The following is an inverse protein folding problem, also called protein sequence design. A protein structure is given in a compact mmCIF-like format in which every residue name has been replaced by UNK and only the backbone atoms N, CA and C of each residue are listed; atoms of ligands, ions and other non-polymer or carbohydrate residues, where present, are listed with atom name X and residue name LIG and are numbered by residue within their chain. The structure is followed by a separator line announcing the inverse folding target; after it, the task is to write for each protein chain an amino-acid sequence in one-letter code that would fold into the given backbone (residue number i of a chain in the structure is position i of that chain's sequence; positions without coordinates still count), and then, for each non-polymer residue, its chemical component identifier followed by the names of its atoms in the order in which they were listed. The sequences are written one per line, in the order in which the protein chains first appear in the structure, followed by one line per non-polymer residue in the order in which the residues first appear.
data_IF_073748334280
#
_entry.id   IF_073748334280
#
_cell.length_a   1.000
_cell.length_b   1.000
_cell.length_c   1.000
_cell.angle_alpha   90.00
_cell.angle_beta   90.00
_cell.angle_gamma   90.00
#
_symmetry.space_group_name_H-M   'P 1'
#
loop_
_entity.id
_entity.type
_entity.pdbx_description
1 polymer ?
#
# COMPACT_ATOMS: atom_id res chain seq x y z
N UNK A 1 32.26 -45.00 20.81
CA UNK A 1 31.00 -44.98 20.98
C UNK A 1 30.67 -43.47 19.90
N UNK A 2 30.30 -43.77 18.68
CA UNK A 2 30.00 -42.12 17.40
C UNK A 2 29.10 -41.57 17.88
N UNK A 3 28.61 -40.37 18.45
CA UNK A 3 27.12 -39.96 18.28
C UNK A 3 27.14 -39.50 16.85
N UNK A 4 26.42 -39.74 16.01
CA UNK A 4 25.95 -38.51 14.95
C UNK A 4 24.69 -37.34 15.32
N UNK A 5 25.41 -36.12 15.38
CA UNK A 5 24.42 -35.26 15.76
C UNK A 5 22.80 -35.28 14.52
N UNK A 6 21.55 -35.59 15.51
CA UNK A 6 20.27 -35.51 14.67
C UNK A 6 20.44 -33.89 14.47
N UNK A 7 19.88 -33.77 13.27
CA UNK A 7 19.20 -32.41 12.19
C UNK A 7 17.95 -31.83 12.66
N UNK A 8 17.70 -31.36 13.55
CA UNK A 8 15.76 -30.76 13.73
C UNK A 8 15.67 -30.14 12.69
N UNK A 9 14.44 -30.15 12.29
CA UNK A 9 13.72 -30.01 10.89
C UNK A 9 13.18 -28.45 10.59
N UNK A 10 13.82 -28.09 9.93
CA UNK A 10 13.50 -26.17 9.74
C UNK A 10 12.49 -26.10 9.79
N UNK A 11 11.76 -25.51 11.21
CA UNK A 11 10.22 -24.82 11.35
C UNK A 11 10.17 -23.70 9.82
N UNK A 12 9.13 -23.59 9.05
CA UNK A 12 8.85 -22.59 8.34
C UNK A 12 8.50 -21.05 9.21
N UNK A 13 9.69 -20.51 8.71
CA UNK A 13 9.34 -18.71 9.52
C UNK A 13 7.77 -18.13 8.95
N UNK A 14 6.73 -18.29 10.20
CA UNK A 14 5.31 -17.60 9.54
C UNK A 14 6.44 -16.29 8.57
N UNK A 15 5.59 -16.07 7.65
CA UNK A 15 5.67 -14.11 7.04
C UNK A 15 4.64 -13.41 7.85
N UNK A 16 5.32 -12.46 7.75
CA UNK A 16 4.88 -11.39 8.05
C UNK A 16 3.18 -11.03 7.50
N UNK A 17 2.21 -11.15 7.86
CA UNK A 17 1.11 -10.98 7.56
C UNK A 17 0.87 -9.48 6.93
N UNK A 18 0.99 -9.20 5.41
CA UNK A 18 0.73 -8.21 4.68
C UNK A 18 -0.46 -7.26 4.88
N UNK A 19 -0.80 -6.73 5.55
CA UNK A 19 -1.94 -6.09 5.83
C UNK A 19 -2.95 -5.04 5.16
N UNK A 20 -2.32 -5.16 3.60
CA UNK A 20 -3.06 -4.92 2.52
C UNK A 20 -3.62 -5.85 2.01
N UNK A 21 -3.36 -7.55 1.94
CA UNK A 21 -4.59 -8.65 1.45
C UNK A 21 -4.98 -9.20 2.73
N UNK A 22 -6.44 -9.23 2.55
CA UNK A 22 -7.25 -9.91 3.61
C UNK A 22 -6.70 -11.42 3.68
N UNK A 23 -6.80 -12.11 4.73
CA UNK A 23 -6.28 -13.53 4.82
C UNK A 23 -7.91 -14.28 3.89
N UNK A 24 -7.95 -15.43 3.48
CA UNK A 24 -8.59 -16.17 3.09
C UNK A 24 -9.71 -16.26 4.06
N UNK A 25 -9.58 -16.43 5.11
CA UNK A 25 -10.53 -16.44 6.20
C UNK A 25 -11.44 -15.00 6.50
N UNK A 26 -10.18 -13.30 6.15
CA UNK A 26 -11.40 -12.52 6.03
C UNK A 26 -12.26 -12.02 4.96
N UNK A 27 -12.27 -12.81 3.68
CA UNK A 27 -12.75 -12.59 2.57
C UNK A 27 -13.91 -13.82 2.73
N UNK A 28 -13.99 -14.64 3.61
CA UNK A 28 -15.43 -15.22 3.72
C UNK A 28 -16.62 -13.91 3.62
N UNK A 29 -17.40 -14.82 3.29
CA UNK A 29 -18.85 -13.84 3.30
C UNK A 29 -19.33 -13.53 4.92
N UNK A 30 -18.50 -14.15 5.21
CA UNK A 30 -19.33 -13.76 7.44
C UNK A 30 -18.10 -13.35 8.14
N UNK A 31 -16.95 -13.27 7.74
CA UNK A 31 -15.99 -12.32 8.44
C UNK A 31 -15.90 -11.06 8.13
N UNK A 32 -15.98 -10.19 9.30
CA UNK A 32 -15.85 -9.14 9.59
C UNK A 32 -14.94 -8.40 8.75
N UNK A 33 -14.45 -8.56 7.67
CA UNK A 33 -13.57 -7.26 6.80
C UNK A 33 -14.68 -6.00 6.76
N UNK A 34 -13.82 -5.32 7.40
CA UNK A 34 -14.44 -4.14 8.06
C UNK A 34 -15.28 -3.28 6.95
N UNK A 35 -16.33 -3.57 6.34
CA UNK A 35 -17.58 -2.78 5.46
C UNK A 35 -16.97 -1.08 5.65
N UNK A 36 -16.83 -0.82 7.25
CA UNK A 36 -16.49 0.67 7.15
C UNK A 36 -15.03 1.04 6.85
N UNK A 37 -13.75 0.03 7.10
CA UNK A 37 -13.08 0.38 5.91
C UNK A 37 -13.06 0.12 4.09
N UNK A 38 -13.51 -0.66 3.90
CA UNK A 38 -14.25 -0.52 2.37
C UNK A 38 -14.50 0.25 1.93
N UNK A 39 -16.28 0.87 2.64
CA UNK A 39 -16.63 1.88 2.67
C UNK A 39 -15.66 3.21 2.28
N UNK A 40 -14.79 3.46 3.52
CA UNK A 40 -13.83 4.59 3.68
C UNK A 40 -12.98 4.54 2.66
N UNK A 41 -12.10 3.67 2.32
CA UNK A 41 -11.65 3.41 0.85
C UNK A 41 -11.83 2.46 -0.85
N UNK A 42 -12.95 2.58 -1.28
CA UNK A 42 -13.42 2.15 -2.02
C UNK A 42 -12.61 2.02 -3.29
N UNK A 43 -11.51 2.85 -3.72
CA UNK A 43 -11.16 2.82 -4.92
C UNK A 43 -9.86 1.54 -4.24
N UNK A 44 -8.97 1.66 -3.00
CA UNK A 44 -8.24 0.53 -2.73
C UNK A 44 -8.96 -0.92 -2.54
N UNK A 45 -10.25 -0.74 -2.34
CA UNK A 45 -10.84 -1.89 -1.90
C UNK A 45 -11.12 -2.53 -3.53
N UNK A 46 -11.52 -1.96 -4.74
CA UNK A 46 -11.86 -2.61 -6.01
C UNK A 46 -10.55 -2.66 -6.48
N UNK A 47 -9.08 -2.24 -6.14
CA UNK A 47 -8.11 -2.87 -6.61
C UNK A 47 -7.66 -3.78 -5.79
N UNK A 48 -7.78 -4.30 -4.66
CA UNK A 48 -7.54 -5.68 -4.00
C UNK A 48 -8.67 -6.51 -4.69
N UNK A 49 -9.88 -6.35 -4.71
CA UNK A 49 -10.19 -7.21 -5.77
C UNK A 49 -9.91 -7.44 -6.83
N UNK A 50 -9.71 -6.96 -7.70
CA UNK A 50 -8.99 -7.14 -9.00
C UNK A 50 -8.22 -8.40 -9.23
N UNK A 51 -6.86 -7.55 -7.87
CA UNK A 51 -6.04 -8.56 -7.69
C UNK A 51 -6.33 -9.95 -6.97
N UNK A 52 -7.05 -10.07 -6.11
CA UNK A 52 -7.93 -11.46 -5.69
C UNK A 52 -8.61 -11.95 -6.66
N UNK A 53 -9.32 -11.62 -7.82
CA UNK A 53 -9.32 -12.32 -9.00
C UNK A 53 -8.73 -12.95 -9.91
N UNK A 54 -7.44 -13.07 -9.78
CA UNK A 54 -6.37 -13.65 -10.06
C UNK A 54 -5.82 -14.72 -9.49
N UNK A 55 -7.31 -16.18 -9.17
CA UNK A 55 -7.10 -16.65 -9.13
C UNK A 55 -5.83 -18.19 -9.02
N UNK A 56 -4.82 -17.74 -10.46
CA UNK A 56 -4.00 -18.36 -10.75
C UNK A 56 -3.06 -17.96 -10.49
N UNK A 57 -2.69 -16.50 -9.56
CA UNK A 57 -1.52 -16.43 -9.40
C UNK A 57 -1.53 -16.82 -7.59
N UNK A 58 -0.44 -17.35 -7.11
CA UNK A 58 -0.61 -17.45 -5.61
C UNK A 58 -0.29 -16.29 -4.56
N UNK A 59 -1.23 -16.38 -3.44
CA UNK A 59 -1.62 -15.17 -2.55
C UNK A 59 0.11 -14.66 -2.56
N UNK A 60 1.08 -14.84 -2.14
CA UNK A 60 2.42 -13.67 -2.25
C UNK A 60 2.85 -13.06 -3.62
N UNK A 61 2.34 -13.65 -4.46
CA UNK A 61 2.27 -12.93 -5.68
C UNK A 61 1.70 -12.09 -6.67
N UNK A 62 0.14 -12.54 -5.61
CA UNK A 62 -0.45 -11.40 -5.87
C UNK A 62 -0.38 -10.07 -4.61
N UNK A 63 0.20 -10.09 -3.68
CA UNK A 63 0.76 -8.73 -2.75
C UNK A 63 1.66 -8.56 -3.21
N UNK A 64 2.62 -8.94 -4.14
CA UNK A 64 3.86 -8.08 -4.81
C UNK A 64 3.76 -7.80 -6.26
N UNK A 65 1.94 -8.16 -6.50
CA UNK A 65 2.04 -7.47 -8.02
C UNK A 65 1.31 -6.16 -7.64
N UNK A 66 0.40 -5.74 -6.59
CA UNK A 66 -0.23 -5.08 -6.16
C UNK A 66 0.67 -3.68 -5.66
N UNK A 67 1.64 -4.66 -4.90
CA UNK A 67 2.62 -3.50 -4.29
C UNK A 67 3.34 -2.93 -5.49
N UNK A 68 3.93 -3.51 -6.71
CA UNK A 68 4.31 -3.15 -8.10
C UNK A 68 3.62 -2.20 -8.84
N UNK A 69 2.16 -2.20 -8.24
CA UNK A 69 1.32 -1.45 -9.02
C UNK A 69 1.12 0.10 -8.63
N UNK A 70 1.26 -0.04 -7.62
CA UNK A 70 1.15 0.77 -6.27
C UNK A 70 2.19 1.64 -6.54
N UNK A 71 3.62 0.90 -6.41
CA UNK A 71 4.60 1.28 -6.91
C UNK A 71 4.99 2.26 -8.26
N UNK A 72 4.66 1.75 -9.23
CA UNK A 72 4.62 2.01 -10.54
C UNK A 72 3.62 3.05 -10.96
N UNK A 73 2.49 2.44 -11.30
CA UNK A 73 1.33 3.43 -11.74
C UNK A 73 0.45 2.10 -11.58
N UNK A 74 -0.86 2.78 -11.47
CA UNK A 74 -2.71 1.59 -11.80
C UNK A 74 -2.77 2.09 -12.99
N UNK A 75 -3.84 1.56 -14.04
CA UNK A 75 -4.09 1.89 -14.88
C UNK A 75 -4.77 3.21 -14.69
N UNK A 76 -4.78 4.17 -15.74
CA UNK A 76 -5.48 5.58 -15.66
C UNK A 76 -6.75 5.62 -15.14
N UNK A 77 -7.75 4.43 -15.87
CA UNK A 77 -9.47 4.43 -15.52
C UNK A 77 -9.33 3.62 -14.09
N UNK A 78 -8.25 2.99 -13.72
CA UNK A 78 -8.41 2.41 -12.10
C UNK A 78 -7.67 3.50 -11.08
N UNK A 79 -7.24 5.02 -11.42
CA UNK A 79 -6.84 5.53 -10.62
C UNK A 79 -8.17 6.06 -9.70
N UNK A 80 -8.81 6.40 -10.42
CA UNK A 80 -10.12 7.10 -9.54
C UNK A 80 -11.55 6.27 -9.52
N UNK A 81 -12.46 6.31 -8.22
CA UNK A 81 -13.73 5.34 -8.64
C UNK A 81 -14.59 5.87 -10.07
N UNK A 82 -14.54 7.09 -10.21
CA UNK A 82 -15.26 7.92 -11.46
C UNK A 82 -14.88 7.63 -12.57
N UNK A 83 -14.01 7.32 -12.86
CA UNK A 83 -13.02 6.44 -13.44
C UNK A 83 -13.16 4.79 -14.00
N UNK A 84 -12.85 4.50 -13.09
CA UNK A 84 -12.92 3.12 -12.89
C UNK A 84 -14.25 2.23 -12.97
N UNK A 85 -15.61 2.64 -13.15
CA UNK A 85 -16.58 2.46 -13.55
C UNK A 85 -17.19 2.74 -15.12
N UNK A 86 -16.19 3.38 -15.80
CA UNK A 86 -16.03 3.74 -17.26
C UNK A 86 -15.33 2.08 -18.07
N UNK A 87 -16.10 1.89 -19.29
CA UNK A 87 -15.72 1.02 -19.71
C UNK A 87 -14.73 1.98 -20.83
N UNK A 88 -13.01 1.45 -21.15
CA UNK A 88 -12.43 1.85 -22.18
C UNK A 88 -13.27 1.75 -23.47
N UNK A 89 -12.91 2.99 -24.49
CA UNK A 89 -13.12 2.25 -25.60
C UNK A 89 -12.02 1.44 -26.11
N UNK A 90 -12.65 0.79 -27.29
CA UNK A 90 -11.70 -0.13 -27.97
C UNK A 90 -10.83 0.94 -28.64
N UNK A 91 -9.26 0.94 -29.13
CA UNK A 91 -8.46 1.67 -29.65
C UNK A 91 -8.50 3.06 -29.07
N UNK A 92 -8.69 3.49 -27.84
CA UNK A 92 -8.55 4.63 -27.14
C UNK A 92 -6.79 5.05 -27.34
N UNK A 93 -6.30 5.77 -27.28
CA UNK A 93 -5.02 5.66 -27.14
C UNK A 93 -4.33 5.78 -25.51
N UNK A 94 -3.51 5.06 -25.62
CA UNK A 94 -2.82 4.65 -24.37
C UNK A 94 -1.92 5.69 -23.80
N UNK A 95 -2.42 5.75 -22.56
CA UNK A 95 -1.69 6.73 -21.72
C UNK A 95 -0.28 6.28 -21.68
N UNK A 96 0.67 7.27 -20.66
CA UNK A 96 1.90 6.92 -20.06
C UNK A 96 1.66 5.76 -19.12
N UNK A 97 0.76 5.98 -18.52
CA UNK A 97 0.36 4.58 -16.80
C UNK A 97 0.00 3.34 -17.08
N UNK A 98 -0.99 3.61 -18.59
CA UNK A 98 -1.32 2.64 -18.95
C UNK A 98 -0.30 1.71 -19.83
N UNK A 99 0.72 2.30 -20.09
CA UNK A 99 1.85 1.16 -20.64
C UNK A 99 2.71 0.87 -19.75
N UNK A 100 3.07 1.48 -18.53
CA UNK A 100 3.71 1.73 -17.24
C UNK A 100 3.17 0.00 -16.35
N UNK A 101 1.74 0.19 -16.51
CA UNK A 101 0.71 -0.62 -15.76
C UNK A 101 0.78 -1.83 -16.80
N UNK A 102 1.02 -2.22 -17.86
CA UNK A 102 0.75 -3.07 -18.93
C UNK A 102 2.46 -3.94 -19.34
N UNK A 103 3.02 -3.32 -19.12
CA UNK A 103 5.03 -3.96 -18.84
C UNK A 103 4.80 -4.41 -17.31
N UNK A 104 3.77 -4.19 -16.23
CA UNK A 104 4.28 -4.56 -14.92
C UNK A 104 3.14 -5.71 -14.67
N UNK A 105 2.10 -6.16 -15.59
CA UNK A 105 1.05 -6.69 -15.65
C UNK A 105 1.54 -8.58 -16.59
N UNK A 106 2.38 -8.11 -17.33
CA UNK A 106 3.33 -9.27 -18.14
C UNK A 106 4.10 -9.25 -17.13
N UNK A 107 4.94 -8.94 -16.46
CA UNK A 107 6.33 -8.97 -15.93
C UNK A 107 6.13 -9.74 -14.90
N UNK A 108 4.57 -9.89 -14.46
CA UNK A 108 4.07 -10.73 -13.70
C UNK A 108 3.73 -12.24 -14.20
N UNK A 109 3.63 -12.53 -15.31
CA UNK A 109 3.07 -13.48 -16.11
C UNK A 109 1.82 -13.75 -16.05
N UNK A 110 1.27 -12.59 -16.14
CA UNK A 110 -0.70 -12.54 -15.99
C UNK A 110 -0.68 -12.95 -18.02
N UNK A 111 -1.71 -13.86 -17.85
CA UNK A 111 -1.89 -13.74 -19.23
C UNK A 111 -2.63 -12.56 -19.73
N UNK A 112 -2.74 -12.78 -21.43
CA UNK A 112 -3.14 -11.42 -22.12
C UNK A 112 -4.93 -11.45 -21.76
N UNK A 113 -5.39 -12.12 -21.36
CA UNK A 113 -6.64 -12.34 -21.21
C UNK A 113 -7.26 -12.13 -19.62
N UNK A 114 -6.46 -12.23 -19.26
CA UNK A 114 -6.30 -11.79 -17.74
C UNK A 114 -6.28 -10.32 -17.02
N UNK A 115 -4.87 -9.90 -18.40
CA UNK A 115 -4.93 -8.60 -18.46
C UNK A 115 -5.94 -7.71 -18.81
N UNK A 116 -6.49 -7.87 -20.43
CA UNK A 116 -7.72 -7.26 -20.90
C UNK A 116 -9.02 -7.29 -20.05
N UNK A 117 -9.17 -8.48 -19.47
CA UNK A 117 -10.46 -8.76 -18.75
C UNK A 117 -10.39 -7.97 -17.36
N UNK A 118 -9.51 -7.76 -16.40
CA UNK A 118 -9.24 -7.33 -15.21
C UNK A 118 -9.04 -6.26 -14.99
N UNK A 119 -8.13 -5.58 -16.07
CA UNK A 119 -7.49 -4.06 -15.76
C UNK A 119 -7.46 -3.45 -17.06
N UNK A 120 -8.16 -3.61 -17.67
CA UNK A 120 -8.38 -2.66 -19.11
C UNK A 120 -9.54 -3.02 -20.08
N UNK A 121 -10.42 -2.88 -18.84
CA UNK A 121 -12.07 -3.45 -19.53
C UNK A 121 -11.94 -2.87 -20.72
N UNK A 122 -12.99 -3.13 -21.85
CA UNK A 122 -12.81 -2.59 -22.68
C UNK A 122 -12.07 -2.75 -23.95
N UNK A 123 -10.74 -3.03 -23.71
CA UNK A 123 -9.49 -3.31 -24.59
C UNK A 123 -9.81 -4.95 -24.87
N UNK A 124 -9.51 -5.25 -25.85
CA UNK A 124 -8.98 -6.50 -26.22
C UNK A 124 -7.80 -7.22 -25.58
N UNK A 125 -7.83 -8.48 -25.68
CA UNK A 125 -6.69 -9.40 -25.17
C UNK A 125 -5.23 -9.18 -26.31
N UNK A 126 -5.72 -9.05 -27.96
CA UNK A 126 -4.76 -9.04 -29.13
C UNK A 126 -3.95 -7.58 -28.75
N UNK A 127 -5.05 -6.72 -28.40
CA UNK A 127 -4.33 -5.14 -28.24
C UNK A 127 -3.57 -4.69 -27.50
N UNK A 128 -3.83 -5.65 -26.24
CA UNK A 128 -3.00 -5.77 -25.32
C UNK A 128 -1.67 -6.14 -25.60
N UNK A 129 -1.62 -7.29 -25.88
CA UNK A 129 -0.52 -8.43 -26.61
C UNK A 129 0.11 -7.75 -27.84
N UNK A 130 -0.67 -6.97 -28.37
CA UNK A 130 0.27 -6.27 -29.86
C UNK A 130 0.87 -4.95 -29.23
N UNK A 131 -0.01 -4.33 -28.31
CA UNK A 131 0.82 -2.97 -27.57
C UNK A 131 1.95 -3.34 -26.85
N UNK A 132 1.84 -4.70 -25.78
CA UNK A 132 3.20 -4.70 -25.09
C UNK A 132 4.23 -5.05 -26.16
N UNK A 133 4.09 -6.21 -27.52
CA UNK A 133 5.20 -6.21 -28.09
C UNK A 133 5.67 -4.87 -28.98
N UNK A 134 4.72 -4.00 -29.55
CA UNK A 134 5.10 -2.55 -29.69
C UNK A 134 6.46 -2.43 -28.74
N UNK A 135 5.87 -2.02 -27.65
CA UNK A 135 6.50 -1.42 -27.01
C UNK A 135 8.36 -2.24 -26.07
N UNK A 136 8.43 -3.49 -26.47
CA UNK A 136 9.52 -4.52 -26.50
C UNK A 136 10.09 -3.94 -27.87
N UNK A 137 9.47 -4.31 -28.65
CA UNK A 137 10.41 -3.28 -30.29
C UNK A 137 11.31 -2.40 -29.93
N UNK A 138 10.51 -1.30 -29.40
CA UNK A 138 11.06 -0.23 -29.48
C UNK A 138 12.35 0.26 -28.32
N UNK A 139 12.11 -0.44 -26.91
CA UNK A 139 13.09 -1.15 -26.20
C UNK A 139 14.47 -1.71 -26.92
N UNK A 140 14.18 -2.77 -27.61
CA UNK A 140 15.32 -3.35 -28.46
C UNK A 140 16.05 -2.71 -29.46
N UNK A 141 14.95 -1.78 -29.92
CA UNK A 141 15.82 -0.51 -31.27
C UNK A 141 16.68 0.63 -30.27
N UNK A 142 16.28 1.52 -29.16
CA UNK A 142 17.26 1.87 -28.36
C UNK A 142 18.25 1.53 -27.97
N UNK A 143 18.41 0.18 -27.87
CA UNK A 143 19.40 -0.64 -26.89
C UNK A 143 20.89 -0.72 -27.84
N UNK A 144 20.62 -0.96 -29.19
CA UNK A 144 21.70 -0.85 -30.16
C UNK A 144 22.29 0.56 -30.16
N UNK A 145 23.94 0.50 -29.50
CA UNK A 145 24.34 1.82 -29.58
C UNK A 145 24.82 2.05 -31.29
N UNK A 146 24.18 3.35 -31.85
CA UNK A 146 24.53 3.53 -33.00
C UNK A 146 26.29 3.98 -32.75
N UNK A 147 27.17 3.24 -33.29
CA UNK A 147 28.76 3.00 -32.98
C UNK A 147 29.19 4.81 -33.76
N UNK A 148 28.33 5.26 -34.62
CA UNK A 148 28.54 6.70 -35.05
C UNK A 148 27.65 7.56 -35.02
N UNK A 149 27.73 8.62 -33.80
CA UNK A 149 27.60 10.02 -34.41
C UNK A 149 27.55 10.78 -32.66
N UNK A 150 28.75 11.65 -32.42
CA UNK A 150 28.27 12.72 -31.49
C UNK A 150 27.46 13.51 -31.60
N UNK A 151 26.01 13.32 -31.09
CA UNK A 151 25.19 14.40 -31.04
C UNK A 151 24.86 14.53 -29.65
N UNK A 152 24.81 16.03 -30.23
CA UNK A 152 24.33 16.88 -28.13
C UNK A 152 23.16 16.55 -27.59
N UNK A 153 23.08 16.11 -25.74
CA UNK A 153 21.93 15.72 -25.92
C UNK A 153 20.93 16.62 -25.29
N UNK A 154 19.88 16.86 -25.91
CA UNK A 154 18.78 17.57 -25.69
C UNK A 154 17.87 16.29 -25.19
N UNK A 155 17.00 17.25 -23.64
CA UNK A 155 16.20 16.43 -23.01
C UNK A 155 15.53 14.84 -23.51
N UNK A 156 16.02 13.98 -23.05
CA UNK A 156 14.85 12.66 -23.46
C UNK A 156 13.55 12.91 -22.72
N UNK A 157 12.79 12.34 -23.96
CA UNK A 157 11.05 12.75 -23.44
C UNK A 157 10.81 11.43 -22.27
N UNK A 158 9.89 11.41 -21.40
CA UNK A 158 9.62 10.81 -20.49
C UNK A 158 9.34 9.21 -20.70
N UNK A 159 9.22 9.43 -22.14
CA UNK A 159 9.10 7.81 -22.28
C UNK A 159 10.11 7.05 -22.38
N UNK A 160 11.15 8.00 -23.04
CA UNK A 160 12.53 7.11 -23.06
C UNK A 160 13.17 6.86 -21.31
N UNK A 161 13.05 7.67 -20.30
CA UNK A 161 12.90 6.89 -18.81
C UNK A 161 12.64 6.36 -18.76
N UNK A 162 11.49 5.81 -19.17
CA UNK A 162 10.41 4.37 -19.00
C UNK A 162 11.17 3.47 -19.64
N UNK A 163 11.66 3.56 -20.56
CA UNK A 163 12.14 2.28 -21.41
C UNK A 163 13.65 2.27 -21.08
N UNK A 164 14.06 2.79 -20.11
CA UNK A 164 15.70 2.42 -19.72
C UNK A 164 15.16 2.01 -18.33
N UNK A 165 14.10 1.86 -17.06
CA UNK A 165 14.04 1.67 -16.26
C UNK A 165 13.13 0.23 -15.95
N UNK A 166 12.44 0.01 -17.42
CA UNK A 166 12.35 -1.43 -17.75
C UNK A 166 13.37 -2.00 -18.00
N UNK A 167 14.28 -2.09 -19.02
CA UNK A 167 15.61 -2.46 -19.34
C UNK A 167 16.08 -3.27 -18.57
N UNK A 168 16.49 -2.22 -17.13
CA UNK A 168 17.43 -2.83 -15.64
C UNK A 168 16.65 -4.01 -14.90
N UNK A 169 15.53 -3.59 -15.06
CA UNK A 169 14.65 -5.08 -14.26
C UNK A 169 14.16 -6.36 -15.15
N UNK A 170 14.23 -6.20 -16.36
CA UNK A 170 13.67 -7.02 -17.15
C UNK A 170 14.76 -8.11 -17.47
N UNK A 171 15.48 -7.58 -17.59
CA UNK A 171 16.63 -8.56 -18.39
C UNK A 171 17.26 -9.23 -17.26
N UNK A 172 17.18 -9.13 -15.95
CA UNK A 172 17.46 -10.07 -14.97
C UNK A 172 16.46 -11.41 -14.79
N UNK A 173 15.81 -11.34 -15.00
CA UNK A 173 14.65 -12.49 -15.05
C UNK A 173 14.21 -12.86 -16.01
N UNK A 174 14.46 -12.93 -17.34
CA UNK A 174 14.32 -13.70 -18.71
C UNK A 174 15.48 -14.83 -18.60
N UNK A 175 16.65 -14.33 -17.74
CA UNK A 175 17.42 -15.45 -18.21
C UNK A 175 17.73 -16.30 -17.13
N UNK A 176 16.65 -16.24 -15.89
CA UNK A 176 16.49 -17.06 -14.89
C UNK A 176 15.29 -18.04 -15.78
N UNK A 177 14.53 -17.69 -16.07
CA UNK A 177 13.75 -18.60 -16.46
C UNK A 177 14.17 -19.89 -17.81
N UNK A 178 14.95 -19.57 -18.44
CA UNK A 178 15.52 -20.33 -19.68
C UNK A 178 16.45 -21.43 -18.82
N UNK A 179 16.96 -21.02 -17.61
CA UNK A 179 17.74 -21.98 -16.68
C UNK A 179 16.74 -22.91 -16.08
N UNK A 180 15.57 -22.27 -15.72
CA UNK A 180 14.39 -23.17 -14.69
C UNK A 180 13.82 -24.34 -15.69
N UNK A 181 13.71 -23.73 -16.65
CA UNK A 181 13.04 -24.74 -17.98
C UNK A 181 14.29 -26.17 -17.99
N UNK A 182 15.30 -25.66 -18.26
CA UNK A 182 15.86 -26.76 -18.37
C UNK A 182 16.59 -28.15 -17.92
N UNK A 183 15.91 -27.82 -16.05
CA UNK A 183 15.80 -28.70 -15.27
C UNK A 183 14.58 -29.03 -14.35
N UNK A 184 13.49 -29.92 -15.64
CA UNK A 184 12.72 -30.37 -15.19
C UNK A 184 12.52 -31.73 -14.78
N UNK A 185 12.38 -32.34 -13.48
CA UNK A 185 11.96 -33.41 -13.15
C UNK A 185 10.60 -33.44 -12.48
N UNK A 186 9.30 -34.39 -13.10
CA UNK A 186 8.51 -34.45 -12.89
C UNK A 186 7.61 -35.17 -11.65
N UNK A 187 6.76 -34.08 -11.37
CA UNK A 187 5.63 -34.81 -9.92
C UNK A 187 4.72 -35.73 -10.78
N UNK A 188 4.03 -36.53 -10.00
CA UNK A 188 2.99 -37.55 -9.97
C UNK A 188 1.62 -37.11 -9.32
N UNK A 189 1.09 -37.58 -10.47
CA UNK A 189 -0.61 -37.79 -10.40
C UNK A 189 -0.81 -38.16 -8.64
N UNK A 190 -1.77 -37.16 -7.96
CA UNK A 190 -2.79 -37.74 -7.39
C UNK A 190 -4.32 -37.37 -7.19
N UNK A 191 -5.35 -38.24 -7.20
CA UNK A 191 -6.57 -38.13 -7.54
C UNK A 191 -7.01 -38.16 -6.48
N UNK A 192 -8.90 -37.17 -6.02
CA UNK A 192 -9.41 -37.50 -5.11
C UNK A 192 -10.24 -36.86 -4.65
N UNK A 193 -11.60 -36.31 -5.40
CA UNK A 193 -12.72 -35.74 -4.96
C UNK A 193 -13.56 -36.34 -3.62
N UNK A 194 -14.08 -36.00 -3.02
CA UNK A 194 -15.17 -36.07 -3.20
C UNK A 194 -16.42 -34.74 -2.69
N UNK A 195 -17.61 -34.95 -3.43
CA UNK A 195 -18.61 -33.85 -3.13
C UNK A 195 -19.16 -33.89 -1.84
N UNK A 196 -19.75 -32.84 -1.73
CA UNK A 196 -21.38 -33.02 -0.43
C UNK A 196 -22.14 -31.57 -1.19
N UNK A 197 -23.43 -32.09 -1.67
CA UNK A 197 -24.67 -31.11 -1.65
C UNK A 197 -24.80 -31.56 -0.32
N UNK A 198 -25.92 -29.62 0.19
CA UNK A 198 -27.62 -30.32 0.45
C UNK A 198 -27.71 -28.51 0.57
N UNK A 199 -29.26 -28.45 0.11
CA UNK A 199 -29.94 -27.74 0.50
C UNK A 199 -30.92 -27.77 1.74
N UNK A 200 -30.97 -26.43 2.44
CA UNK A 200 -32.39 -26.30 3.74
C UNK A 200 -32.88 -24.97 3.51
N UNK A 201 -33.82 -24.50 3.18
CA UNK A 201 -34.47 -23.46 3.19
C UNK A 201 -35.55 -23.71 4.43
N UNK A 202 -35.71 -22.60 5.65
CA UNK A 202 -36.12 -22.88 6.61
C UNK A 202 -36.93 -21.54 6.86
N UNK A 203 -38.04 -20.54 6.26
CA UNK A 203 -39.24 -19.76 6.85
C UNK A 203 -38.86 -19.50 8.40
N UNK A 204 -39.23 -18.37 8.80
CA UNK A 204 -39.92 -17.63 9.92
C UNK A 204 -40.02 -16.57 9.63
N UNK A 205 -41.13 -15.98 9.32
CA UNK A 205 -42.01 -14.83 9.74
C UNK A 205 -42.46 -14.76 11.20
N UNK A 206 -42.42 -13.59 12.26
CA UNK A 206 -43.58 -13.47 12.59
C UNK A 206 -43.98 -11.39 12.51
N UNK A 207 -44.88 -10.89 12.00
CA UNK A 207 -45.70 -9.95 11.81
C UNK A 207 -45.43 -9.58 13.56
N UNK A 208 -45.47 -8.21 13.62
CA UNK A 208 -46.27 -7.07 14.53
C UNK A 208 -46.25 -5.62 14.23
N UNK A 209 -46.89 -5.13 14.20
CA UNK A 209 -47.92 -4.02 13.75
C UNK A 209 -46.80 -2.15 14.48
N UNK A 210 -47.48 -1.20 13.78
CA UNK A 210 -47.28 0.01 14.14
C UNK A 210 -47.81 0.64 15.09
N UNK A 211 -46.56 1.49 15.73
CA UNK A 211 -46.85 2.70 16.30
C UNK A 211 -46.17 3.92 16.19
N UNK A 212 -46.89 4.86 15.97
CA UNK A 212 -46.99 6.33 15.62
C UNK A 212 -48.17 6.59 16.30
N UNK A 213 -48.11 7.77 17.49
CA UNK A 213 -47.85 9.59 16.86
C UNK A 213 -46.86 10.26 17.90
N UNK A 214 -47.51 11.64 17.47
CA UNK A 214 -47.41 13.14 17.95
C UNK A 214 -46.22 13.86 17.75
N UNK A 215 -46.07 14.70 16.82
CA UNK A 215 -46.25 16.22 16.99
C UNK A 215 -45.39 17.14 18.12
N UNK A 216 -44.98 18.27 17.56
CA UNK A 216 -44.02 19.48 17.91
C UNK A 216 -44.73 20.26 18.83
N UNK A 217 -44.22 21.44 19.37
CA UNK A 217 -45.08 22.41 19.55
C UNK A 217 -43.47 23.47 19.00
N UNK A 218 -43.92 24.28 17.83
CA UNK A 218 -43.44 25.57 17.13
C UNK A 218 -43.16 26.56 18.47
N UNK A 219 -42.18 27.47 18.50
CA UNK A 219 -42.13 28.54 19.25
C UNK A 219 -41.63 29.89 18.21
N UNK A 220 -42.09 31.45 18.29
CA UNK A 220 -42.51 32.05 17.40
C UNK A 220 -41.52 33.00 17.09
N UNK A 221 -41.85 33.71 16.05
CA UNK A 221 -40.67 35.17 15.40
C UNK A 221 -40.71 35.77 16.95
N UNK A 222 -39.60 36.77 15.97
CA UNK A 222 -39.58 38.35 16.54
C UNK A 222 -38.24 38.92 15.05
N UNK A 223 -39.21 39.72 15.05
CA UNK A 223 -38.63 40.33 13.38
C UNK A 223 -37.55 41.60 13.69
N UNK A 224 -37.15 41.97 12.64
CA UNK A 224 -36.13 43.16 12.08
C UNK A 224 -36.64 43.99 12.74
N UNK A 225 -35.63 45.27 12.30
CA UNK A 225 -34.50 45.72 11.37
C UNK A 225 -33.23 46.37 12.10
N UNK A 226 -31.73 46.42 11.30
CA UNK A 226 -31.46 47.81 10.47
C UNK A 226 -30.64 47.31 9.65
N UNK A 227 -30.39 47.95 8.65
CA UNK A 227 -29.27 48.37 7.44
C UNK A 227 -28.54 48.94 8.31
N UNK A 228 -27.10 49.10 8.22
CA UNK A 228 -26.37 49.45 7.81
C UNK A 228 -24.95 49.05 7.22
N UNK A 229 -24.58 49.59 6.19
CA UNK A 229 -23.42 49.72 5.08
C UNK A 229 -22.28 50.17 5.52
N UNK A 230 -21.19 49.19 5.39
CA UNK A 230 -20.01 49.39 5.84
C UNK A 230 -19.29 49.54 4.64
N UNK A 231 -18.55 50.68 4.31
CA UNK A 231 -17.60 51.26 3.14
C UNK A 231 -16.61 50.56 2.81
N UNK A 232 -16.49 49.64 1.48
CA UNK A 232 -15.74 49.11 0.57
C UNK A 232 -14.21 49.04 1.06
N UNK A 233 -13.86 48.84 2.36
CA UNK A 233 -12.24 48.27 2.55
C UNK A 233 -11.70 47.89 1.51
N UNK A 234 -10.31 48.53 1.03
CA UNK A 234 -9.50 48.08 -0.12
C UNK A 234 -9.13 46.75 0.30
N UNK A 235 -9.41 45.27 -0.45
CA UNK A 235 -8.55 44.19 -0.49
C UNK A 235 -7.36 44.57 -0.53
N UNK A 236 -6.26 43.50 0.64
CA UNK A 236 -5.32 43.89 0.39
C UNK A 236 -4.69 42.91 -0.30
N UNK A 237 -3.58 42.92 -1.02
CA UNK A 237 -2.63 42.42 -2.09
C UNK A 237 -2.72 40.46 -1.65
N UNK A 238 -3.19 39.47 -2.42
CA UNK A 238 -3.02 38.41 -2.28
C UNK A 238 -1.51 37.81 -1.76
N UNK A 239 -1.31 37.52 -0.36
CA UNK A 239 -0.67 37.27 0.05
C UNK A 239 0.21 35.91 -0.32
N UNK A 240 1.34 35.90 -0.78
CA UNK A 240 1.88 34.17 -1.86
C UNK A 240 1.97 33.53 -1.19
N UNK A 241 0.83 32.54 -1.24
CA UNK A 241 0.25 31.51 -0.87
C UNK A 241 2.07 30.80 -0.83
N UNK A 242 2.54 30.40 0.66
CA UNK A 242 3.62 29.44 1.02
C UNK A 242 3.17 27.78 0.27
N UNK A 243 4.96 27.86 -0.46
CA UNK A 243 3.98 26.31 -1.06
C UNK A 243 3.88 25.46 0.19
N UNK A 244 2.92 24.85 -0.32
CA UNK A 244 2.04 23.47 0.41
C UNK A 244 3.45 22.62 0.77
N UNK A 245 3.49 22.75 2.00
CA UNK A 245 4.15 20.84 2.43
C UNK A 245 3.97 19.82 1.92
N UNK A 246 5.36 19.08 0.99
CA UNK A 246 4.82 17.94 0.45
C UNK A 246 5.08 16.99 1.31
N UNK A 247 4.69 15.64 1.61
CA UNK A 247 5.21 14.50 2.48
C UNK A 247 6.41 14.40 2.42
N UNK A 248 6.90 14.03 1.40
CA UNK A 248 8.40 14.01 1.55
C UNK A 248 9.39 15.19 2.10
N UNK A 249 8.49 16.48 2.03
CA UNK A 249 9.86 17.14 2.55
C UNK A 249 9.85 17.20 4.19
N UNK A 250 8.49 16.74 4.69
CA UNK A 250 8.02 16.46 6.11
C UNK A 250 8.89 15.57 6.56
N UNK A 251 8.92 14.37 5.91
CA UNK A 251 9.27 13.06 6.23
C UNK A 251 10.78 13.82 6.51
N UNK A 252 11.42 14.15 5.63
CA UNK A 252 13.05 14.49 5.22
C UNK A 252 13.46 15.52 6.76
N UNK A 253 12.27 16.56 7.27
CA UNK A 253 12.49 17.09 8.21
C UNK A 253 12.76 16.66 9.49
N UNK A 254 11.76 15.73 9.59
CA UNK A 254 11.75 15.11 10.53
C UNK A 254 12.97 13.90 10.72
N UNK A 255 13.39 13.30 9.71
CA UNK A 255 14.68 12.67 9.63
C UNK A 255 15.90 13.88 9.90
N UNK A 256 15.97 15.01 9.25
CA UNK A 256 17.43 15.98 9.44
C UNK A 256 17.43 16.39 11.46
N UNK A 257 15.78 16.39 11.68
CA UNK A 257 15.97 16.87 13.12
C UNK A 257 17.16 15.30 14.06
N UNK A 258 16.80 14.43 13.56
CA UNK A 258 17.44 13.50 13.86
C UNK A 258 19.07 13.72 13.69
N UNK A 259 19.62 14.50 13.10
CA UNK A 259 21.37 14.58 12.44
C UNK A 259 21.84 14.47 13.17
N UNK A 260 22.30 15.19 14.42
CA UNK A 260 23.40 15.40 15.44
C UNK A 260 22.80 13.85 16.10
N UNK A 261 22.48 12.89 16.92
CA UNK A 261 21.92 12.05 17.33
C UNK A 261 22.48 10.49 16.81
N UNK A 262 22.64 10.36 15.82
CA UNK A 262 22.73 9.51 14.62
C UNK A 262 23.75 9.54 13.88
N UNK A 263 24.95 8.19 13.49
CA UNK A 263 25.30 8.54 12.59
C UNK A 263 25.43 8.05 11.24
N UNK A 264 26.10 8.02 10.63
CA UNK A 264 25.66 7.98 9.10
C UNK A 264 24.86 6.81 8.64
N UNK A 265 25.50 5.32 9.51
CA UNK A 265 24.92 4.39 9.13
C UNK A 265 23.75 4.18 9.41
N UNK A 266 23.50 4.50 11.00
CA UNK A 266 22.27 4.46 11.60
C UNK A 266 21.18 5.74 11.09
N UNK A 267 21.68 6.62 10.26
CA UNK A 267 20.25 7.60 9.51
C UNK A 267 19.55 6.07 7.86
N UNK A 268 21.14 6.30 7.31
CA UNK A 268 20.62 5.43 6.13
C UNK A 268 19.93 4.18 6.51
N UNK A 269 19.85 3.35 7.79
CA UNK A 269 19.67 2.37 8.13
C UNK A 269 17.89 3.02 9.01
N UNK A 270 17.87 3.96 9.34
CA UNK A 270 16.69 4.63 9.40
C UNK A 270 15.47 5.24 8.69
N UNK A 271 16.50 5.79 7.86
CA UNK A 271 15.41 5.96 5.89
C UNK A 271 15.24 5.26 5.62
N UNK A 272 16.09 4.11 5.40
CA UNK A 272 15.45 2.54 5.41
C UNK A 272 14.08 1.52 5.65
N UNK A 273 14.47 1.85 7.23
CA UNK A 273 13.42 1.16 7.55
C UNK A 273 11.68 2.22 7.86
N UNK A 274 12.10 2.90 7.53
CA UNK A 274 11.03 4.01 7.06
C UNK A 274 10.88 4.31 5.51
N UNK A 275 11.04 3.13 4.46
CA UNK A 275 10.80 3.41 3.24
C UNK A 275 9.16 3.38 2.87
N UNK A 276 8.66 2.95 3.65
CA UNK A 276 7.10 1.78 3.53
C UNK A 276 6.18 3.34 4.53
N UNK A 277 4.91 3.74 3.56
CA UNK A 277 4.17 4.10 4.03
C UNK A 277 3.78 3.50 5.55
N UNK A 278 3.47 2.11 6.08
CA UNK A 278 3.35 1.68 7.52
C UNK A 278 4.62 1.77 7.58
N UNK A 279 5.55 1.93 7.86
CA UNK A 279 6.69 1.92 8.84
C UNK A 279 6.68 3.42 9.63
N UNK A 280 6.33 4.19 8.61
CA UNK A 280 5.90 5.70 9.32
C UNK A 280 5.18 5.41 10.47
N UNK A 281 5.38 6.49 11.39
CA UNK A 281 4.10 7.03 12.46
C UNK A 281 2.93 7.93 12.18
N UNK A 282 1.59 7.41 12.44
CA UNK A 282 0.66 7.52 11.66
C UNK A 282 0.25 9.58 11.12
N UNK A 283 0.81 10.27 11.89
CA UNK A 283 0.89 11.75 11.09
C UNK A 283 1.85 11.77 10.14
N UNK A 284 3.14 10.91 9.80
CA UNK A 284 3.79 10.77 8.91
C UNK A 284 3.82 9.78 7.54
N UNK A 285 2.26 9.12 7.97
CA UNK A 285 1.98 8.02 6.47
C UNK A 285 1.01 8.48 5.44
N UNK A 286 0.75 9.67 5.52
CA UNK A 286 -0.08 10.69 4.47
C UNK A 286 0.00 11.95 4.83
N UNK A 287 -0.59 13.03 4.02
CA UNK A 287 -1.07 14.39 4.27
C UNK A 287 -1.68 14.61 5.25
N UNK A 288 -3.09 13.66 4.39
CA UNK A 288 -4.26 13.99 5.60
C UNK A 288 -4.15 13.93 6.60
N UNK A 289 -3.53 12.59 7.16
CA UNK A 289 -2.84 12.85 8.94
C UNK A 289 -1.92 13.48 9.31
N UNK A 290 -1.24 13.94 8.50
CA UNK A 290 -0.50 15.05 8.73
C UNK A 290 -1.62 16.59 9.27
N UNK A 291 -2.43 16.68 8.55
CA UNK A 291 -3.02 18.08 8.81
C UNK A 291 -4.21 17.47 9.82
N UNK A 292 -4.69 16.09 10.11
CA UNK A 292 -5.20 15.79 11.29
C UNK A 292 -5.24 16.57 12.47
N UNK A 293 -5.94 16.74 13.85
CA UNK A 293 -5.75 16.60 15.00
C UNK A 293 -5.11 16.28 15.53
N UNK A 294 -3.57 16.69 16.46
CA UNK A 294 -2.37 16.08 16.91
C UNK A 294 -3.16 14.96 18.27
N UNK A 295 -2.85 13.69 18.85
CA UNK A 295 -3.56 12.94 19.34
C UNK A 295 -2.94 13.70 20.60
N UNK A 296 -4.16 13.92 21.61
CA UNK A 296 -4.37 14.46 22.80
C UNK A 296 -3.40 13.86 23.92
N UNK A 297 -2.64 14.57 25.00
CA UNK A 297 -1.73 14.13 25.57
C UNK A 297 -2.99 12.69 26.77
N UNK A 298 -2.39 11.19 27.13
CA UNK A 298 -2.87 10.46 27.82
C UNK A 298 -3.80 9.86 26.67
N UNK A 299 -4.20 9.84 25.51
CA UNK A 299 -4.69 9.20 24.25
C UNK A 299 -3.85 7.57 24.38
N UNK A 300 -4.55 6.78 23.76
CA UNK A 300 -4.15 5.52 23.86
C UNK A 300 -3.34 5.52 22.44
N UNK A 301 -2.48 4.65 22.37
CA UNK A 301 -1.41 5.05 20.96
C UNK A 301 -1.51 4.11 20.11
N UNK A 302 -1.94 4.72 18.75
CA UNK A 302 -2.25 4.00 17.32
C UNK A 302 -1.40 2.90 17.54
N UNK A 303 -1.63 1.81 17.06
CA UNK A 303 -0.99 0.60 16.65
C UNK A 303 0.53 0.78 15.71
N UNK A 304 0.19 1.44 14.74
CA UNK A 304 1.31 1.93 13.51
C UNK A 304 2.70 2.70 14.69
N UNK A 305 2.03 3.83 15.06
CA UNK A 305 3.01 4.54 15.98
C UNK A 305 3.79 3.91 17.44
N UNK A 306 3.46 2.64 17.96
CA UNK A 306 3.76 1.88 18.63
C UNK A 306 4.70 1.23 17.69
N UNK A 307 4.47 0.81 16.41
CA UNK A 307 5.51 -0.60 15.75
C UNK A 307 6.50 0.57 15.32
N UNK A 308 6.56 1.80 14.72
CA UNK A 308 7.26 2.96 13.99
C UNK A 308 8.32 3.50 15.58
N UNK A 309 7.80 3.96 16.67
CA UNK A 309 8.36 4.19 17.85
C UNK A 309 9.50 3.23 18.19
N UNK A 310 8.81 1.86 18.78
CA UNK A 310 10.19 0.55 18.59
C UNK A 310 11.11 0.44 17.60
N UNK A 311 10.38 0.51 15.95
CA UNK A 311 11.59 0.42 15.30
C UNK A 311 12.96 1.97 14.96
N UNK A 312 12.15 3.02 15.25
CA UNK A 312 13.03 3.99 15.21
C UNK A 312 14.23 4.56 16.57
N UNK A 313 13.54 3.95 17.15
CA UNK A 313 14.40 3.54 18.81
C UNK A 313 15.54 2.20 18.79
N UNK A 314 14.68 1.29 18.16
CA UNK A 314 15.74 0.38 17.93
C UNK A 314 17.04 0.94 17.02
N UNK A 315 16.83 1.41 16.40
CA UNK A 315 18.11 2.02 15.41
C UNK A 315 18.82 3.13 16.16
N UNK A 316 18.63 4.00 16.49
CA UNK A 316 18.43 5.27 17.20
C UNK A 316 18.32 5.42 18.61
N UNK A 317 19.45 4.21 19.21
CA UNK A 317 19.59 4.35 20.77
C UNK A 317 19.50 5.57 21.43
N UNK A 318 20.87 6.47 20.85
CA UNK A 318 20.95 7.36 21.33
C UNK A 318 20.25 8.86 21.14
N UNK A 319 19.05 8.37 20.22
CA UNK A 319 17.93 9.44 20.00
C UNK A 319 17.46 9.39 21.17
N UNK A 320 17.14 10.94 21.55
CA UNK A 320 16.39 11.27 22.50
C UNK A 320 14.84 11.25 22.69
N UNK A 321 14.50 10.88 23.54
CA UNK A 321 13.04 10.72 23.63
C UNK A 321 12.20 12.24 23.31
N UNK A 322 12.77 13.33 23.68
CA UNK A 322 12.25 14.57 23.33
C UNK A 322 11.89 14.68 21.52
N UNK A 323 13.11 14.25 20.92
CA UNK A 323 13.15 14.41 19.80
C UNK A 323 12.06 13.14 19.02
N UNK A 324 12.33 12.33 19.47
CA UNK A 324 11.41 11.63 18.91
C UNK A 324 9.68 11.72 18.92
N UNK A 325 9.11 12.38 20.21
CA UNK A 325 7.83 12.68 20.55
C UNK A 325 7.79 14.10 19.67
N UNK A 326 8.47 15.04 19.49
CA UNK A 326 8.23 16.23 18.58
C UNK A 326 8.30 16.46 17.35
N UNK A 327 9.13 15.27 16.82
CA UNK A 327 9.33 15.19 15.03
C UNK A 327 8.74 14.00 14.60
N UNK A 328 8.18 13.15 15.44
CA UNK A 328 7.32 11.96 14.80
C UNK A 328 6.33 11.66 15.45
N UNK A 329 5.98 12.21 16.55
CA UNK A 329 5.02 11.62 17.74
C UNK A 329 3.62 13.27 18.00
N UNK A 330 3.77 14.12 17.37
CA UNK A 330 3.12 15.32 17.77
C UNK A 330 1.83 15.17 18.55
N UNK A 331 2.10 15.78 19.69
CA UNK A 331 1.10 15.82 20.76
C UNK A 331 1.26 15.03 21.73
N UNK A 332 2.17 13.93 21.77
CA UNK A 332 2.56 12.76 22.67
C UNK A 332 4.03 13.62 23.49
N UNK A 333 4.24 13.33 24.26
CA UNK A 333 4.83 13.74 25.52
C UNK A 333 6.23 12.91 25.23
N UNK A 334 7.44 13.35 25.94
CA UNK A 334 8.36 12.90 26.13
C UNK A 334 8.32 11.49 27.00
N UNK A 335 7.52 11.88 28.35
CA UNK A 335 7.45 10.37 28.90
C UNK A 335 6.48 9.48 28.29
N UNK A 336 5.26 9.42 27.67
CA UNK A 336 4.89 8.92 26.96
C UNK A 336 5.39 7.89 26.53
N UNK A 337 6.40 8.62 25.02
CA UNK A 337 7.45 7.82 24.24
C UNK A 337 7.83 6.52 25.01
N UNK A 338 8.67 6.78 26.60
CA UNK A 338 10.10 6.64 26.94
C UNK A 338 9.19 5.42 28.18
N UNK A 339 7.74 5.44 28.09
CA UNK A 339 7.02 4.54 29.17
C UNK A 339 6.21 3.62 27.78
N UNK A 340 6.02 3.78 27.05
CA UNK A 340 5.37 2.77 25.49
C UNK A 340 6.52 2.02 25.27
N UNK A 341 7.90 2.61 24.85
CA UNK A 341 8.80 1.90 24.56
C UNK A 341 9.33 0.84 26.01
N UNK A 342 9.84 1.47 27.15
CA UNK A 342 9.81 0.45 28.07
C UNK A 342 8.66 -0.74 28.03
N UNK A 343 7.41 -0.60 27.99
CA UNK A 343 6.60 -1.22 28.31
C UNK A 343 6.43 -2.63 27.09
N UNK A 344 6.84 -1.98 25.65
CA UNK A 344 6.62 -2.85 24.33
C UNK A 344 8.05 -3.38 24.52
N UNK A 345 9.34 -2.91 24.71
CA UNK A 345 10.53 -4.36 25.47
C UNK A 345 10.55 -5.34 26.40
N UNK A 346 9.55 -4.81 27.18
CA UNK A 346 9.28 -5.75 28.45
C UNK A 346 8.32 -6.88 27.99
N UNK A 347 7.12 -6.48 26.94
CA UNK A 347 6.89 -7.61 26.21
C UNK A 347 7.19 -8.59 25.32
N UNK A 348 8.12 -7.83 24.70
CA UNK A 348 8.75 -8.87 23.54
C UNK A 348 9.76 -9.81 24.18
N UNK A 349 10.89 -9.34 25.26
CA UNK A 349 11.47 -9.86 26.28
C UNK A 349 10.88 -11.04 27.10
N UNK A 350 9.43 -10.56 27.39
CA UNK A 350 8.21 -12.22 27.96
C UNK A 350 8.59 -13.15 26.94
N UNK A 351 7.96 -12.31 26.15
CA UNK A 351 7.46 -13.22 24.49
C UNK A 351 8.79 -14.12 24.16
N UNK A 352 9.81 -13.53 24.31
CA UNK A 352 11.11 -14.60 23.56
C UNK A 352 11.71 -15.40 24.96
N UNK A 353 11.23 -14.96 26.02
CA UNK A 353 11.63 -15.94 27.69
C UNK A 353 10.88 -17.05 28.15
N UNK A 354 9.55 -17.34 27.36
CA UNK A 354 8.69 -18.29 27.55
C UNK A 354 8.49 -19.28 27.15
N UNK A 355 9.87 -19.55 26.37
CA UNK A 355 9.68 -21.33 26.13
C UNK A 355 10.85 -22.09 26.58
N UNK A 356 11.33 -21.55 27.83
CA UNK A 356 12.82 -22.73 28.55
C UNK A 356 12.52 -23.01 29.80
N UNK A 357 10.75 -22.88 29.89
CA UNK A 357 10.55 -23.29 31.28
C UNK A 357 9.97 -24.78 31.25
N UNK A 358 10.26 -26.06 30.97
CA UNK A 358 10.05 -27.42 31.53
C UNK A 358 11.02 -27.80 32.63
N UNK A 359 10.63 -27.64 33.68
CA UNK A 359 11.27 -27.92 35.10
C UNK A 359 11.39 -29.59 34.97
N UNK A 360 12.10 -30.10 34.35
CA UNK A 360 12.65 -31.83 35.12
C UNK A 360 12.03 -32.44 36.83
#
# INVERSE_FOLDING_TARGET
MSHSPTLQPNTPNPRPNNPLFLSDAELAPNAGLNIRWMEANPLLSYRIFLIQRLTALEFPVRCSLFDALNATSWPTHLQSMDTASQLLKPWSPWSVDDLRALCMLYRFSLTKEAVSRYFFEGRTANECEERLAALLGELNRKTVPSVHTPVNVQAGTEEERLLSSLSTYGQRQLLTREQQLAFGTPVGKVEGSPLYSNLGSTTSQPDTTPIIPKSSPQTPNSTNPSASSPASTPTPPPTPSSPKPTLTALRNKALLACDNYLTGAQKANLRKALRTNADWPLHLACLENFYAEPAKPGSEWHVQDSKALLRIRRIGERLPFKVMAEQFFPGRTENAARNLFGMMAKREKAAAGGGGGVRK
#
